data_IF_396576336180
#
_entry.id   IF_396576336180
#
_cell.length_a   1.000
_cell.length_b   1.000
_cell.length_c   1.000
_cell.angle_alpha   90.00
_cell.angle_beta   90.00
_cell.angle_gamma   90.00
#
_symmetry.space_group_name_H-M   'P 1'
#
loop_
_entity.id
_entity.type
_entity.pdbx_description
1 polymer ?
#
# COMPACT_ATOMS: atom_id res chain seq x y z
N UNK A 1 0.84 14.36 -3.52
CA UNK A 1 1.64 12.70 -3.35
C UNK A 1 0.12 12.27 -2.36
N UNK A 2 -0.27 11.05 -2.73
CA UNK A 2 -0.92 10.58 -1.65
C UNK A 2 -0.51 9.97 -0.19
N UNK A 3 -0.45 9.57 1.24
CA UNK A 3 -0.31 8.70 1.94
C UNK A 3 -1.47 7.48 2.31
N UNK A 4 -1.44 6.34 1.80
CA UNK A 4 -2.50 5.55 2.18
C UNK A 4 -1.84 4.28 3.14
N UNK A 5 -2.80 4.39 4.34
CA UNK A 5 -2.62 3.95 5.31
C UNK A 5 -3.51 2.17 5.39
N UNK A 6 -2.92 1.20 5.72
CA UNK A 6 -4.13 -0.05 6.25
C UNK A 6 -3.93 -0.24 7.22
N UNK A 7 -5.03 -0.27 7.91
CA UNK A 7 -5.39 -0.43 9.35
C UNK A 7 -5.42 -1.99 9.44
N UNK A 8 -4.88 -2.63 10.49
CA UNK A 8 -4.66 -4.30 11.01
C UNK A 8 -5.06 -5.20 9.28
N UNK A 9 -4.02 -5.21 8.14
CA UNK A 9 -4.07 -6.22 7.35
C UNK A 9 -3.77 -7.38 7.54
N UNK A 10 -4.94 -8.53 6.76
CA UNK A 10 -5.09 -9.61 7.31
C UNK A 10 -4.18 -10.54 6.00
N UNK A 11 -4.41 -9.60 4.69
CA UNK A 11 -4.37 -10.88 4.01
C UNK A 11 -2.83 -10.43 3.20
N UNK A 12 -2.02 -10.95 3.30
CA UNK A 12 -0.88 -10.87 2.42
C UNK A 12 -0.36 -10.03 1.12
N UNK A 13 -0.83 -11.21 0.43
CA UNK A 13 -1.00 -11.05 -0.99
C UNK A 13 -1.52 -9.51 -1.26
N UNK A 14 -2.54 -8.68 -0.68
CA UNK A 14 -3.35 -7.20 -0.84
C UNK A 14 -2.04 -6.47 -0.35
N UNK A 15 -1.56 -6.55 0.32
CA UNK A 15 -0.36 -5.67 1.02
C UNK A 15 0.55 -5.82 -0.05
N UNK A 16 1.07 -6.39 -0.71
CA UNK A 16 1.57 -6.67 -1.64
C UNK A 16 1.44 -5.72 -2.83
N UNK A 17 0.64 -6.35 -3.54
CA UNK A 17 -0.16 -5.72 -4.42
C UNK A 17 -0.57 -3.96 -4.17
N UNK A 18 -0.68 -3.49 -3.20
CA UNK A 18 -0.78 -2.09 -2.54
C UNK A 18 0.45 -1.41 -2.65
N UNK A 19 1.18 -1.97 -2.47
CA UNK A 19 2.99 -1.89 -2.06
C UNK A 19 3.02 -1.16 -2.99
N UNK A 20 3.32 -2.49 -4.12
CA UNK A 20 3.60 -2.61 -5.82
C UNK A 20 3.00 -1.18 -6.64
N UNK A 21 1.41 -0.79 -6.23
CA UNK A 21 0.84 0.56 -6.98
C UNK A 21 1.35 1.52 -6.14
N UNK A 22 1.81 1.67 -5.01
CA UNK A 22 2.50 2.46 -4.04
C UNK A 22 3.57 3.27 -4.81
N UNK A 23 4.78 2.36 -5.11
CA UNK A 23 5.99 2.63 -5.80
C UNK A 23 5.78 3.22 -6.51
N UNK A 24 4.62 2.68 -7.81
CA UNK A 24 4.71 2.89 -9.05
C UNK A 24 3.74 4.65 -9.11
N UNK A 25 2.95 4.74 -8.07
CA UNK A 25 2.35 6.13 -8.01
C UNK A 25 2.50 7.12 -7.43
N UNK A 26 4.29 6.48 -7.13
CA UNK A 26 4.73 7.90 -6.03
C UNK A 26 4.12 7.79 -4.81
N UNK A 27 3.05 6.94 -4.33
CA UNK A 27 2.47 7.23 -2.81
C UNK A 27 3.20 6.65 -1.88
N UNK A 28 2.79 7.18 -0.68
CA UNK A 28 3.46 6.14 0.32
C UNK A 28 2.39 5.54 1.19
N UNK A 29 3.33 4.18 1.20
CA UNK A 29 2.15 3.30 1.94
C UNK A 29 3.10 3.22 3.65
N UNK A 30 1.93 3.46 4.68
CA UNK A 30 1.74 3.24 5.96
C UNK A 30 1.27 2.01 6.73
#
# INVERSE_FOLDING_TARGET
MFHIVLFEPEIPPNTGNIMRLCANAGSALF
#
